data_IF_268785838899
#
_entry.id   IF_268785838899
#
_cell.length_a   1.000
_cell.length_b   1.000
_cell.length_c   1.000
_cell.angle_alpha   90.00
_cell.angle_beta   90.00
_cell.angle_gamma   90.00
#
_symmetry.space_group_name_H-M   'P 1'
#
loop_
_entity.id
_entity.type
_entity.pdbx_description
1 polymer ?
#
# COMPACT_ATOMS: atom_id res chain seq x y z
N UNK A 1 6.83 -9.77 -16.49
CA UNK A 1 6.90 -12.04 -16.03
C UNK A 1 5.55 -11.82 -15.46
N UNK A 2 4.42 -12.58 -15.76
CA UNK A 2 3.35 -13.08 -14.88
C UNK A 2 4.07 -13.45 -13.64
N UNK A 3 2.87 -13.33 -12.31
CA UNK A 3 3.17 -13.96 -11.31
C UNK A 3 3.71 -15.57 -11.35
N UNK A 4 4.50 -15.82 -10.63
CA UNK A 4 5.07 -17.01 -10.69
C UNK A 4 4.12 -18.41 -10.15
N UNK A 5 3.44 -18.99 -10.54
CA UNK A 5 2.50 -19.74 -9.72
C UNK A 5 2.78 -20.38 -8.52
N UNK A 6 4.43 -21.11 -8.66
CA UNK A 6 4.73 -21.74 -7.51
C UNK A 6 5.46 -21.05 -6.29
N UNK A 7 4.90 -19.92 -5.91
CA UNK A 7 5.76 -18.90 -5.20
C UNK A 7 4.90 -18.41 -4.10
N UNK A 8 4.72 -18.74 -3.11
CA UNK A 8 3.66 -18.34 -1.95
C UNK A 8 3.19 -16.87 -2.15
N UNK A 9 2.08 -16.69 -1.82
CA UNK A 9 1.18 -15.05 -2.17
C UNK A 9 2.49 -14.45 -1.24
N UNK A 10 2.48 -13.13 -1.58
CA UNK A 10 2.95 -12.19 -0.87
C UNK A 10 2.53 -11.94 0.58
N UNK A 11 0.93 -11.90 0.66
CA UNK A 11 0.19 -11.80 1.77
C UNK A 11 -1.41 -12.91 1.34
N UNK A 12 -1.56 -13.87 2.31
CA UNK A 12 -2.39 -14.59 2.70
C UNK A 12 -3.29 -14.29 3.78
N UNK A 13 -4.88 -14.09 3.92
CA UNK A 13 -5.34 -14.28 4.83
C UNK A 13 -6.51 -15.60 4.70
N UNK A 14 -6.49 -16.31 5.95
CA UNK A 14 -7.02 -17.36 5.54
C UNK A 14 -8.18 -17.67 6.92
N UNK A 15 -9.58 -17.31 6.64
CA UNK A 15 -10.55 -16.92 7.65
C UNK A 15 -10.31 -16.19 8.59
N UNK A 16 -10.05 -15.00 8.45
CA UNK A 16 -9.56 -14.39 9.58
C UNK A 16 -10.63 -13.95 9.97
N UNK A 17 -10.83 -13.31 11.35
CA UNK A 17 -12.01 -12.83 12.56
C UNK A 17 -11.56 -11.97 13.34
N UNK A 18 -11.82 -10.57 13.55
CA UNK A 18 -11.60 -9.88 14.66
C UNK A 18 -12.73 -8.99 15.43
N UNK A 19 -13.03 -9.17 16.77
CA UNK A 19 -13.74 -8.20 17.11
C UNK A 19 -13.20 -7.55 18.35
N UNK A 20 -13.45 -6.24 18.68
CA UNK A 20 -13.82 -5.42 19.86
C UNK A 20 -14.90 -5.41 20.75
N UNK A 21 -14.41 -5.92 22.17
CA UNK A 21 -15.78 -6.05 22.86
C UNK A 21 -16.24 -6.90 22.17
N UNK A 22 -17.75 -6.36 22.06
CA UNK A 22 -18.99 -7.43 21.36
C UNK A 22 -18.92 -6.78 20.07
N UNK A 23 -18.42 -6.28 19.02
CA UNK A 23 -18.41 -5.72 17.54
C UNK A 23 -17.41 -6.54 16.91
N UNK A 24 -18.03 -7.43 16.22
CA UNK A 24 -17.24 -7.99 15.42
C UNK A 24 -16.60 -7.23 14.08
N UNK A 25 -15.51 -6.72 14.29
CA UNK A 25 -15.27 -6.01 13.00
C UNK A 25 -14.70 -6.59 11.69
N UNK A 26 -14.04 -7.72 11.74
CA UNK A 26 -13.96 -8.75 10.57
C UNK A 26 -14.47 -9.74 11.08
N UNK A 27 -15.01 -10.78 9.74
CA UNK A 27 -15.53 -12.10 9.80
C UNK A 27 -15.50 -12.73 8.41
N UNK A 28 -14.53 -13.90 8.82
CA UNK A 28 -13.74 -15.02 8.11
C UNK A 28 -13.36 -14.72 6.62
N UNK A 29 -12.41 -13.67 6.92
CA UNK A 29 -12.01 -12.71 5.92
C UNK A 29 -10.51 -13.37 5.17
N UNK A 30 -10.81 -13.82 3.83
CA UNK A 30 -9.97 -14.70 3.01
C UNK A 30 -9.45 -14.30 1.83
N UNK A 31 -8.39 -14.04 1.49
CA UNK A 31 -7.72 -13.25 0.30
C UNK A 31 -6.18 -13.22 0.26
N UNK A 32 -5.83 -13.86 -1.22
CA UNK A 32 -4.58 -13.43 -1.43
C UNK A 32 -4.19 -12.53 -2.26
N UNK A 33 -2.75 -12.15 -1.90
CA UNK A 33 -2.39 -10.85 -3.00
C UNK A 33 -0.97 -11.73 -3.48
N UNK A 34 -0.78 -11.76 -4.53
CA UNK A 34 0.42 -12.90 -5.32
C UNK A 34 1.59 -11.46 -5.69
N UNK A 35 2.93 -12.04 -5.59
CA UNK A 35 4.25 -11.16 -5.40
C UNK A 35 4.31 -10.27 -6.83
N UNK A 36 4.21 -8.56 -6.73
CA UNK A 36 4.45 -7.84 -7.70
C UNK A 36 3.00 -7.30 -7.96
N UNK A 37 1.79 -7.87 -7.36
CA UNK A 37 0.22 -7.63 -7.62
C UNK A 37 0.12 -6.56 -6.60
N UNK A 38 -1.00 -5.20 -6.75
CA UNK A 38 -1.78 -4.25 -6.49
C UNK A 38 -2.96 -4.77 -6.19
N UNK A 39 -3.36 -5.08 -4.86
CA UNK A 39 -4.57 -4.98 -4.46
C UNK A 39 -5.58 -3.90 -3.56
N UNK A 40 -6.43 -3.37 -3.99
CA UNK A 40 -7.19 -2.51 -4.15
C UNK A 40 -8.59 -2.69 -2.75
N UNK A 41 -8.21 -2.91 -2.14
CA UNK A 41 -9.14 -3.15 -0.98
C UNK A 41 -10.35 -1.21 -0.29
N UNK A 42 -11.52 -1.77 -1.13
CA UNK A 42 -12.46 -0.59 -1.28
C UNK A 42 -13.65 -0.67 -0.12
N UNK A 43 -14.39 0.10 0.62
CA UNK A 43 -15.04 0.19 1.21
C UNK A 43 -15.83 1.36 2.40
N UNK A 44 -17.11 0.98 2.69
CA UNK A 44 -17.07 2.12 3.64
C UNK A 44 -16.35 2.47 4.82
N UNK A 45 -16.44 3.68 5.40
CA UNK A 45 -15.79 4.33 6.17
C UNK A 45 -15.99 3.39 7.78
N UNK A 46 -15.39 3.11 8.65
CA UNK A 46 -15.53 2.32 9.71
C UNK A 46 -15.74 0.55 8.97
N UNK A 47 -15.40 0.13 8.18
CA UNK A 47 -16.02 -1.32 7.52
C UNK A 47 -14.98 -2.19 8.12
N UNK A 48 -13.96 -1.75 8.63
CA UNK A 48 -12.31 -2.40 9.22
C UNK A 48 -11.49 -2.26 8.17
N UNK A 49 -11.27 -1.51 7.05
CA UNK A 49 -9.93 -1.96 6.36
C UNK A 49 -8.50 -0.94 7.18
N UNK A 50 -8.70 -0.27 7.73
CA UNK A 50 -7.72 0.04 8.39
C UNK A 50 -6.97 -1.57 9.73
N UNK A 51 -8.27 -1.77 10.09
CA UNK A 51 -8.25 -2.88 11.12
C UNK A 51 -7.51 -4.29 10.34
N UNK A 52 -7.78 -4.37 8.76
CA UNK A 52 -6.86 -5.10 8.29
C UNK A 52 -5.47 -4.66 8.36
N UNK A 53 -5.49 -4.02 7.85
CA UNK A 53 -3.58 -3.52 7.07
C UNK A 53 -3.07 -3.78 8.55
N UNK A 54 -3.72 -3.52 10.09
CA UNK A 54 -2.75 -3.66 11.16
C UNK A 54 -2.61 -5.25 11.70
N UNK A 55 -3.67 -5.89 11.09
CA UNK A 55 -3.43 -7.18 11.50
C UNK A 55 -2.39 -8.20 10.65
N UNK A 56 -2.49 -7.45 9.38
CA UNK A 56 -1.07 -7.84 8.45
C UNK A 56 -0.01 -7.44 8.99
N UNK A 57 0.13 -6.18 9.47
CA UNK A 57 1.47 -5.57 9.86
C UNK A 57 1.58 -6.56 11.63
N UNK A 58 0.82 -7.40 12.14
CA UNK A 58 0.68 -7.93 12.93
C UNK A 58 0.97 -6.72 14.48
N UNK A 59 0.42 -5.87 14.09
CA UNK A 59 0.04 -4.98 15.71
C UNK A 59 -1.69 -4.77 15.82
N UNK A 60 -2.42 -6.05 15.51
CA UNK A 60 -3.57 -6.69 16.38
C UNK A 60 -3.46 -8.10 16.07
N UNK A 61 -3.91 -8.74 16.63
CA UNK A 61 -3.83 -10.27 16.49
C UNK A 61 -5.56 -10.80 16.29
N UNK A 62 -5.57 -11.57 15.59
CA UNK A 62 -6.90 -12.06 14.94
C UNK A 62 -7.59 -13.29 15.91
N UNK A 63 -8.57 -13.00 16.67
CA UNK A 63 -9.35 -14.00 17.27
C UNK A 63 -9.16 -15.36 16.60
N UNK A 64 -9.62 -15.49 15.11
CA UNK A 64 -9.26 -16.71 14.66
C UNK A 64 -8.70 -16.60 13.05
N UNK A 65 -8.36 -17.95 12.92
CA UNK A 65 -7.37 -17.65 11.31
C UNK A 65 -5.82 -17.50 11.31
N UNK A 66 -5.60 -17.42 10.27
CA UNK A 66 -4.41 -17.66 9.62
C UNK A 66 -4.17 -16.21 9.06
N UNK A 67 -3.10 -15.67 9.05
CA UNK A 67 -2.23 -14.62 8.48
C UNK A 67 -0.93 -14.87 7.92
N UNK A 68 -0.67 -15.29 6.82
CA UNK A 68 1.15 -15.42 5.69
C UNK A 68 1.05 -14.62 5.49
N UNK A 69 2.56 -13.89 5.29
CA UNK A 69 3.60 -12.94 4.70
C UNK A 69 4.45 -13.85 4.18
N UNK A 70 4.36 -13.95 2.66
CA UNK A 70 5.86 -14.18 1.60
C UNK A 70 5.82 -16.26 2.56
N UNK A 71 4.29 -16.98 2.56
CA UNK A 71 4.28 -18.01 3.16
C UNK A 71 4.50 -18.38 4.71
N UNK A 72 4.89 -17.25 5.46
CA UNK A 72 5.05 -17.11 7.14
C UNK A 72 3.96 -16.91 7.68
N UNK A 73 3.29 -17.87 8.49
CA UNK A 73 2.28 -17.84 9.63
C UNK A 73 2.77 -16.95 10.59
N UNK A 74 2.29 -15.07 10.65
CA UNK A 74 2.97 -14.25 11.65
C UNK A 74 2.07 -14.11 12.91
N UNK A 75 0.70 -14.79 13.02
CA UNK A 75 -0.40 -14.89 13.99
C UNK A 75 0.59 -15.52 15.57
N UNK A 76 1.07 -16.59 15.43
CA UNK A 76 2.29 -17.48 16.66
C UNK A 76 3.54 -16.33 16.85
N UNK A 77 3.80 -15.19 16.01
CA UNK A 77 5.27 -14.72 15.97
C UNK A 77 5.36 -13.80 17.00
N UNK A 78 6.51 -13.70 17.97
CA UNK A 78 6.82 -12.59 19.01
C UNK A 78 7.08 -11.55 18.39
N UNK A 79 6.86 -10.60 18.90
CA UNK A 79 7.44 -8.69 18.77
C UNK A 79 8.64 -8.88 17.81
N UNK A 80 9.77 -9.54 18.57
CA UNK A 80 10.62 -9.97 17.74
C UNK A 80 11.17 -10.40 16.53
N UNK A 81 10.50 -11.21 16.27
CA UNK A 81 10.34 -11.87 14.84
C UNK A 81 9.63 -11.07 14.08
N UNK A 82 8.37 -10.69 14.79
CA UNK A 82 7.74 -9.83 13.63
C UNK A 82 8.57 -8.58 12.88
N UNK A 83 9.19 -7.82 13.83
CA UNK A 83 10.02 -6.79 13.51
C UNK A 83 11.30 -7.06 12.30
N UNK A 84 11.42 -8.31 12.16
CA UNK A 84 12.29 -9.08 11.18
C UNK A 84 11.63 -8.73 9.91
N UNK A 85 10.19 -9.33 9.97
CA UNK A 85 9.16 -9.32 8.88
C UNK A 85 8.88 -7.68 8.33
N UNK A 86 8.58 -7.02 9.13
CA UNK A 86 8.54 -5.89 9.13
C UNK A 86 9.41 -4.64 8.50
N UNK A 87 10.67 -5.14 8.15
CA UNK A 87 12.01 -4.76 7.78
C UNK A 87 11.88 -4.74 6.30
N UNK A 88 10.81 -5.70 5.54
CA UNK A 88 10.36 -5.74 4.44
C UNK A 88 8.69 -5.52 4.07
N UNK A 89 8.28 -4.59 4.92
CA UNK A 89 7.21 -3.79 4.83
C UNK A 89 7.58 -2.52 4.62
N UNK A 90 7.20 -1.43 3.95
CA UNK A 90 6.50 -0.48 4.07
C UNK A 90 5.01 -0.09 4.38
N UNK A 91 4.50 1.03 4.97
CA UNK A 91 3.06 1.78 5.07
C UNK A 91 3.45 3.06 4.95
N UNK A 92 2.24 3.32 4.67
CA UNK A 92 1.83 5.37 4.41
C UNK A 92 0.26 5.18 4.62
N UNK A 93 0.46 5.40 6.25
CA UNK A 93 -0.55 6.13 6.77
C UNK A 93 -1.26 7.15 6.10
N UNK A 94 -2.59 7.20 6.69
CA UNK A 94 -3.26 8.45 5.74
C UNK A 94 -2.94 9.65 5.71
N UNK A 95 -2.44 10.05 7.27
CA UNK A 95 -1.76 11.72 7.43
C UNK A 95 -0.36 12.17 7.43
N UNK A 96 -0.15 10.58 6.41
CA UNK A 96 1.34 10.21 6.62
C UNK A 96 2.22 9.46 8.00
N UNK A 97 1.97 10.20 9.33
CA UNK A 97 2.58 9.44 10.38
C UNK A 97 4.29 10.75 10.46
N UNK A 98 4.17 11.29 9.93
CA UNK A 98 5.42 11.95 10.21
C UNK A 98 5.87 12.27 11.46
N UNK A 99 7.58 12.72 11.92
CA UNK A 99 7.67 13.16 13.14
C UNK A 99 7.82 14.45 13.31
N UNK A 100 7.04 15.19 13.49
CA UNK A 100 7.03 16.79 13.24
C UNK A 100 8.44 17.62 14.40
N UNK A 101 8.91 16.97 14.73
CA UNK A 101 10.04 17.36 15.39
C UNK A 101 11.34 16.83 14.30
N UNK A 102 11.24 16.30 13.80
CA UNK A 102 12.15 15.72 12.93
C UNK A 102 12.59 16.65 11.30
N UNK A 103 13.26 17.14 10.70
CA UNK A 103 13.54 17.23 9.24
C UNK A 103 12.69 16.09 7.86
N UNK A 104 12.73 16.54 6.89
CA UNK A 104 12.51 15.56 5.79
C UNK A 104 13.52 14.83 5.90
N UNK A 105 15.23 14.72 5.68
CA UNK A 105 15.84 13.89 5.94
C UNK A 105 15.60 12.87 7.11
N UNK A 106 15.53 13.47 8.53
CA UNK A 106 15.76 13.10 9.75
C UNK A 106 14.61 11.39 9.61
N UNK A 107 13.53 12.13 9.00
CA UNK A 107 12.18 11.18 9.06
C UNK A 107 12.15 9.96 7.81
N UNK A 108 12.95 10.00 6.67
CA UNK A 108 13.09 9.69 6.01
C UNK A 108 14.49 8.84 5.95
N UNK A 109 14.97 9.13 6.89
CA UNK A 109 16.45 8.07 6.88
C UNK A 109 16.46 7.67 8.37
N UNK A 110 15.28 7.89 9.11
CA UNK A 110 14.75 7.03 10.93
C UNK A 110 15.06 5.95 10.90
N UNK A 111 14.74 4.97 9.83
CA UNK A 111 14.48 3.56 9.83
C UNK A 111 16.10 3.03 9.37
N UNK A 112 16.68 3.20 8.79
CA UNK A 112 18.31 2.97 8.09
C UNK A 112 18.95 3.15 9.64
N UNK A 113 18.77 4.11 10.48
CA UNK A 113 19.44 4.48 11.92
C UNK A 113 18.79 3.50 12.71
N UNK A 114 17.67 3.25 13.13
CA UNK A 114 16.87 2.24 13.72
C UNK A 114 17.82 0.85 13.27
N UNK A 115 17.68 0.42 12.03
CA UNK A 115 18.21 -0.56 11.39
C UNK A 115 19.70 -0.95 11.74
N UNK A 116 20.64 0.13 12.34
CA UNK A 116 21.88 -0.12 12.96
C UNK A 116 22.89 0.20 11.69
N UNK A 117 22.47 1.32 10.69
CA UNK A 117 23.13 1.86 9.44
C UNK A 117 23.82 2.90 9.79
N UNK A 118 25.23 3.18 10.21
CA UNK A 118 26.05 4.24 10.23
C UNK A 118 26.98 4.91 9.54
N UNK A 119 26.93 4.27 8.44
CA UNK A 119 27.22 5.20 6.92
C UNK A 119 26.17 6.29 6.59
N UNK A 120 26.87 7.78 7.13
CA UNK A 120 26.40 8.99 7.26
C UNK A 120 26.01 9.13 5.48
N UNK A 121 27.15 9.04 4.75
CA UNK A 121 27.39 9.53 3.20
C UNK A 121 26.45 8.57 2.62
N UNK A 122 26.57 7.03 3.35
CA UNK A 122 25.40 6.25 2.56
C UNK A 122 24.01 6.26 2.71
N UNK A 123 23.93 6.64 3.98
CA UNK A 123 22.53 7.11 4.59
C UNK A 123 21.86 8.53 3.51
N UNK A 124 22.65 9.69 3.45
CA UNK A 124 22.29 11.07 2.47
C UNK A 124 22.35 10.64 0.88
N UNK A 125 23.35 10.03 0.62
CA UNK A 125 23.09 9.42 -0.88
C UNK A 125 21.46 8.59 -0.90
N UNK A 126 21.01 7.53 -0.07
CA UNK A 126 20.31 6.91 -0.49
C UNK A 126 18.64 7.48 0.08
N UNK A 127 18.93 8.58 0.62
CA UNK A 127 17.78 9.55 1.18
C UNK A 127 17.63 10.62 -0.05
N UNK A 128 18.71 10.61 -0.25
CA UNK A 128 18.38 11.96 -1.72
C UNK A 128 17.87 11.15 -3.21
N UNK A 129 18.56 9.79 -3.12
CA UNK A 129 17.41 8.71 -3.70
C UNK A 129 16.45 8.61 -4.24
N UNK A 130 15.74 8.24 -2.50
CA UNK A 130 14.11 8.32 -2.30
C UNK A 130 13.44 9.36 -2.84
N UNK A 131 14.25 10.47 -2.36
CA UNK A 131 13.20 12.29 -2.40
C UNK A 131 13.30 12.68 -4.10
N UNK A 132 14.08 12.33 -4.63
CA UNK A 132 14.41 12.34 -6.03
C UNK A 132 13.16 11.43 -6.99
N UNK A 133 12.82 10.03 -6.29
CA UNK A 133 12.10 9.55 -6.92
C UNK A 133 10.64 9.79 -6.33
N UNK A 134 10.65 10.56 -5.58
CA UNK A 134 9.10 11.33 -5.09
C UNK A 134 8.79 12.65 -5.54
N UNK A 135 10.03 13.41 -6.05
CA UNK A 135 10.35 14.91 -6.56
C UNK A 135 10.30 15.84 -5.65
N UNK A 136 11.16 14.98 -4.70
CA UNK A 136 11.12 16.38 -3.05
C UNK A 136 12.32 16.59 -2.82
N UNK A 137 13.86 16.05 -3.30
CA UNK A 137 15.26 16.79 -3.32
C UNK A 137 15.40 17.65 -2.84
N UNK A 138 14.16 18.99 -3.15
CA UNK A 138 14.85 20.53 -2.36
C UNK A 138 13.95 20.21 -1.15
N UNK A 139 13.29 19.34 -0.64
CA UNK A 139 12.45 19.73 0.72
C UNK A 139 13.73 18.81 2.03
N UNK A 140 14.16 18.80 1.36
CA UNK A 140 15.41 17.63 2.03
C UNK A 140 15.76 18.00 4.01
N UNK A 141 15.92 19.48 3.66
CA UNK A 141 16.05 19.96 5.47
C UNK A 141 14.83 20.64 5.86
N UNK A 142 13.67 20.75 5.08
CA UNK A 142 12.59 21.07 5.29
C UNK A 142 11.83 20.01 6.79
N UNK A 143 11.04 20.93 7.49
CA UNK A 143 10.09 19.96 8.35
C UNK A 143 8.76 19.91 8.16
N UNK A 144 7.95 18.91 9.05
CA UNK A 144 6.73 18.33 8.49
C UNK A 144 5.65 19.65 8.18
N UNK A 145 6.01 20.66 9.32
CA UNK A 145 5.18 21.84 9.35
C UNK A 145 5.42 23.02 7.90
N UNK A 146 6.64 23.15 7.10
CA UNK A 146 6.65 23.66 6.11
C UNK A 146 6.15 22.94 4.85
N UNK A 147 5.77 22.12 4.72
CA UNK A 147 4.96 21.20 3.59
C UNK A 147 3.62 21.43 3.41
N UNK A 148 3.45 21.38 2.11
CA UNK A 148 1.85 20.77 2.00
C UNK A 148 1.20 18.98 2.42
N UNK A 149 0.30 19.31 2.29
CA UNK A 149 -0.23 17.93 2.28
C UNK A 149 0.14 16.59 1.24
N UNK A 150 0.25 17.41 0.13
CA UNK A 150 0.50 16.26 -1.16
C UNK A 150 2.11 16.11 -0.49
N UNK A 151 3.13 17.29 -0.53
CA UNK A 151 4.64 16.79 0.06
C UNK A 151 4.56 16.21 0.98
N UNK A 152 3.79 16.12 2.29
CA UNK A 152 4.24 14.93 3.63
C UNK A 152 3.67 14.06 3.19
N UNK A 153 2.32 13.65 2.22
CA UNK A 153 2.28 12.35 1.42
C UNK A 153 3.73 11.39 0.75
N UNK A 154 4.09 12.33 0.13
CA UNK A 154 5.21 11.84 -0.83
C UNK A 154 6.32 11.59 -0.15
N UNK A 155 6.75 12.60 0.63
CA UNK A 155 7.83 11.94 2.23
C UNK A 155 7.65 10.65 3.33
N UNK A 156 6.23 10.77 3.39
CA UNK A 156 5.60 9.21 3.70
C UNK A 156 5.88 8.19 3.09
N UNK A 157 5.78 8.66 1.77
CA UNK A 157 6.29 7.37 0.66
C UNK A 157 8.07 6.88 0.69
N UNK A 158 8.57 8.27 0.94
CA UNK A 158 9.75 8.15 0.29
C UNK A 158 10.46 7.62 1.68
N UNK A 159 9.86 7.75 2.78
CA UNK A 159 10.23 7.13 4.19
C UNK A 159 9.82 5.30 4.39
N UNK A 160 8.79 5.21 3.58
CA UNK A 160 8.32 3.58 3.43
C UNK A 160 9.24 2.84 2.38
N UNK A 161 9.84 3.48 1.90
CA UNK A 161 10.63 2.78 0.75
C UNK A 161 11.85 2.83 0.81
N UNK A 162 12.65 3.81 1.54
CA UNK A 162 14.17 3.97 1.80
C UNK A 162 14.51 2.53 2.41
N UNK A 163 14.15 1.34 2.85
CA UNK A 163 14.63 0.59 2.84
C UNK A 163 14.26 -0.93 1.77
N UNK A 164 13.88 -0.25 0.52
CA UNK A 164 13.43 -1.34 -0.50
C UNK A 164 12.56 -2.25 -0.10
N UNK A 165 10.96 -2.08 0.45
CA UNK A 165 10.07 -3.20 1.37
C UNK A 165 10.19 -4.14 -0.62
N UNK A 166 9.68 -5.30 -0.07
CA UNK A 166 8.67 -6.08 -1.11
C UNK A 166 6.89 -5.74 -1.18
N UNK A 167 6.89 -5.15 0.25
CA UNK A 167 5.34 -5.23 0.45
C UNK A 167 5.21 -3.30 1.27
N UNK A 168 4.50 -3.11 0.33
CA UNK A 168 3.89 -1.39 0.52
C UNK A 168 2.22 -1.77 0.59
N UNK A 169 1.92 -0.99 1.95
CA UNK A 169 0.92 -1.30 2.51
C UNK A 169 0.24 0.25 2.19
N UNK A 170 -1.07 0.83 1.89
CA UNK A 170 -1.49 2.39 1.94
C UNK A 170 -3.06 2.15 2.99
N UNK A 171 -3.11 3.23 3.62
CA UNK A 171 -4.01 3.39 4.17
C UNK A 171 -4.44 5.12 3.59
N UNK A 172 -5.32 4.93 3.24
CA UNK A 172 -6.30 6.14 2.18
C UNK A 172 -5.33 6.93 2.06
N UNK A 173 -4.30 6.68 0.96
CA UNK A 173 -3.22 7.67 0.98
C UNK A 173 -3.70 9.20 -0.01
N UNK A 174 -4.87 8.89 -0.76
CA UNK A 174 -5.06 10.53 -1.44
C UNK A 174 -6.09 10.75 -0.51
N UNK A 175 -6.65 10.56 0.43
CA UNK A 175 -7.79 11.06 1.30
C UNK A 175 -7.43 12.37 1.64
N UNK A 176 -8.75 13.38 1.50
CA UNK A 176 -8.58 14.73 1.84
C UNK A 176 -7.34 15.72 0.70
N UNK A 177 -6.77 14.86 -0.02
CA UNK A 177 -5.84 15.80 -1.01
C UNK A 177 -6.96 16.18 -2.21
N UNK A 178 -6.59 17.38 -2.34
CA UNK A 178 -7.30 17.41 -4.20
C UNK A 178 -6.68 16.63 -5.38
N UNK A 179 -7.69 16.79 -6.26
CA UNK A 179 -7.67 15.91 -7.50
C UNK A 179 -5.99 15.86 -8.23
N UNK A 180 -5.69 16.62 -8.20
CA UNK A 180 -4.45 16.90 -8.84
C UNK A 180 -3.12 16.09 -8.12
N UNK A 181 -3.08 16.88 -6.87
CA UNK A 181 -2.01 15.82 -5.93
C UNK A 181 -2.30 14.18 -5.50
N UNK A 182 -3.82 13.92 -5.45
CA UNK A 182 -4.11 12.67 -5.80
C UNK A 182 -4.04 11.65 -6.63
N UNK A 183 -3.72 12.38 -7.90
CA UNK A 183 -3.46 11.97 -9.17
C UNK A 183 -1.71 11.75 -9.10
N UNK A 184 -1.10 12.60 -8.58
CA UNK A 184 0.41 12.35 -8.27
C UNK A 184 0.72 10.94 -7.30
N UNK A 185 -0.04 10.71 -6.16
CA UNK A 185 0.09 9.83 -5.27
C UNK A 185 -0.35 8.64 -5.77
N UNK A 186 -1.14 8.37 -6.68
CA UNK A 186 -1.64 7.40 -7.29
C UNK A 186 -0.41 6.82 -8.28
N UNK A 187 0.30 7.88 -9.12
CA UNK A 187 1.16 7.93 -10.09
C UNK A 187 2.54 7.27 -8.96
N UNK A 188 2.88 8.05 -8.47
CA UNK A 188 3.98 7.34 -7.49
C UNK A 188 3.74 5.80 -7.26
N UNK A 189 2.28 5.34 -6.83
CA UNK A 189 2.24 3.98 -6.55
C UNK A 189 2.16 3.05 -7.88
N UNK A 190 1.83 3.48 -8.84
CA UNK A 190 2.07 2.88 -10.32
C UNK A 190 3.22 2.60 -10.62
N UNK A 191 4.12 3.60 -10.43
CA UNK A 191 5.55 3.39 -10.98
C UNK A 191 6.82 2.81 -9.56
N UNK A 192 5.67 2.68 -8.26
CA UNK A 192 6.66 1.94 -7.26
C UNK A 192 6.02 0.43 -7.88
N UNK A 193 4.78 0.07 -8.04
CA UNK A 193 4.74 -1.99 -8.80
C UNK A 193 5.33 -1.68 -9.92
N UNK A 194 5.55 -1.02 -10.96
CA UNK A 194 5.86 -1.44 -12.56
C UNK A 194 7.15 -1.38 -12.17
N UNK A 195 8.15 -0.22 -11.91
CA UNK A 195 9.36 0.00 -11.80
C UNK A 195 10.05 -0.77 -10.82
N UNK A 196 9.96 -1.24 -9.40
CA UNK A 196 10.35 -1.66 -8.25
C UNK A 196 10.15 -3.39 -8.19
N UNK A 197 8.32 -3.69 -8.66
CA UNK A 197 8.00 -4.76 -8.56
C UNK A 197 7.52 -5.12 -6.96
N UNK A 198 6.88 -4.28 -6.33
CA UNK A 198 6.40 -3.94 -5.23
C UNK A 198 4.99 -4.53 -5.00
N UNK A 199 4.93 -5.76 -4.16
CA UNK A 199 3.59 -5.99 -3.71
C UNK A 199 2.79 -4.95 -3.29
N UNK A 200 1.53 -4.36 -3.37
CA UNK A 200 0.88 -3.14 -2.93
C UNK A 200 -0.21 -3.75 -2.12
N UNK A 201 -1.09 -3.26 -1.08
CA UNK A 201 -1.90 -3.81 -1.03
C UNK A 201 -2.45 -1.91 -0.33
N UNK A 202 -3.73 -1.53 -1.29
CA UNK A 202 -4.62 -0.11 -1.11
C UNK A 202 -5.56 -0.16 -0.32
N UNK A 203 -5.71 0.36 0.58
CA UNK A 203 -7.21 0.58 1.31
C UNK A 203 -7.67 1.82 1.06
N UNK A 204 -8.94 2.28 0.44
CA UNK A 204 -9.64 3.41 -0.31
C UNK A 204 -10.88 3.42 0.26
N UNK A 205 -11.80 4.74 0.47
CA UNK A 205 -13.00 4.61 -0.06
C UNK A 205 -13.26 5.30 -1.27
N UNK A 206 -12.35 5.63 -2.27
CA UNK A 206 -11.98 6.27 -3.51
C UNK A 206 -12.43 5.21 -4.67
N UNK A 207 -12.86 5.77 -5.12
CA UNK A 207 -13.00 4.00 -6.91
C UNK A 207 -12.30 4.78 -7.54
N UNK A 208 -11.40 6.51 -7.45
CA UNK A 208 -10.75 6.61 -8.78
C UNK A 208 -9.37 6.44 -8.33
N UNK A 209 -9.03 6.00 -7.01
CA UNK A 209 -7.60 5.37 -6.61
C UNK A 209 -7.69 3.92 -7.41
N UNK A 210 -8.59 3.11 -7.42
CA UNK A 210 -9.00 1.55 -7.72
C UNK A 210 -8.83 1.62 -9.36
N UNK A 211 -9.58 2.85 -10.09
CA UNK A 211 -9.42 3.37 -11.18
C UNK A 211 -8.02 3.52 -12.16
N UNK A 212 -7.78 4.18 -11.20
CA UNK A 212 -5.86 4.95 -11.54
C UNK A 212 -4.95 3.39 -11.79
N UNK A 213 -4.80 3.12 -10.45
CA UNK A 213 -3.99 1.54 -10.42
C UNK A 213 -4.27 0.75 -11.32
N UNK A 214 -5.75 0.57 -11.94
CA UNK A 214 -5.76 -0.75 -12.75
C UNK A 214 -5.76 -0.32 -13.78
N UNK A 215 -5.62 0.92 -14.38
CA UNK A 215 -5.85 1.46 -15.76
C UNK A 215 -4.36 1.89 -16.55
N UNK A 216 -3.37 2.25 -15.27
CA UNK A 216 -2.53 2.85 -16.19
C UNK A 216 -0.93 1.99 -15.56
N UNK A 217 -0.28 1.91 -16.63
CA UNK A 217 1.48 1.61 -16.32
C UNK A 217 2.17 2.63 -16.27
N UNK A 218 3.58 2.16 -15.47
CA UNK A 218 4.40 3.48 -15.79
C UNK A 218 5.78 3.04 -16.82
N UNK A 219 5.63 4.35 -17.49
CA UNK A 219 7.04 4.00 -18.72
C UNK A 219 7.99 4.62 -18.46
N UNK A 220 9.43 3.87 -18.12
CA UNK A 220 10.37 4.34 -17.82
C UNK A 220 10.95 5.47 -18.26
N UNK A 221 10.43 4.90 -20.40
CA UNK A 221 11.15 5.41 -21.37
C UNK A 221 10.58 7.08 -21.29
N UNK A 222 9.11 7.08 -21.25
CA UNK A 222 8.56 8.11 -21.11
C UNK A 222 8.13 8.76 -20.01
N UNK A 223 8.53 8.51 -18.93
CA UNK A 223 8.68 9.53 -17.34
C UNK A 223 7.20 9.63 -17.03
N UNK A 224 6.42 9.19 -17.47
CA UNK A 224 5.04 9.17 -17.43
C UNK A 224 3.89 7.70 -17.45
N UNK A 225 2.59 8.08 -17.22
CA UNK A 225 1.53 6.75 -17.15
C UNK A 225 1.43 6.36 -18.70
N UNK A 226 1.00 5.60 -19.26
CA UNK A 226 0.45 4.93 -20.25
C UNK A 226 -0.77 4.23 -19.89
N UNK A 227 -1.85 4.34 -20.75
CA UNK A 227 -3.26 3.07 -20.50
C UNK A 227 -2.36 1.74 -20.58
N UNK A 228 -3.06 0.70 -19.32
CA UNK A 228 -2.48 -0.45 -19.23
C UNK A 228 -2.68 -1.18 -21.16
N UNK A 229 -2.39 -2.21 -21.50
CA UNK A 229 -2.58 -2.46 -22.60
C UNK A 229 -2.36 -2.53 -23.50
N UNK A 230 -1.93 -0.83 -23.64
CA UNK A 230 -1.41 -0.64 -25.06
C UNK A 230 -0.46 -0.96 -25.74
N UNK A 231 0.00 -1.18 -26.83
CA UNK A 231 1.23 -1.72 -27.27
C UNK A 231 2.13 -2.53 -27.08
N UNK A 232 1.23 -3.93 -26.49
CA UNK A 232 2.16 -4.70 -26.07
C UNK A 232 2.84 -4.89 -24.67
N UNK A 233 2.84 -3.68 -23.70
CA UNK A 233 2.81 -3.47 -22.31
C UNK A 233 1.55 -4.11 -21.74
N UNK A 234 2.06 -4.46 -20.33
CA UNK A 234 1.39 -5.44 -19.53
C UNK A 234 -0.04 -5.06 -19.43
N UNK A 235 -0.92 -5.58 -19.10
CA UNK A 235 -2.29 -5.62 -18.74
C UNK A 235 -2.00 -4.97 -17.24
N UNK A 236 -2.70 -3.61 -16.83
CA UNK A 236 -2.56 -2.87 -15.73
C UNK A 236 -3.63 -3.90 -15.26
N UNK A 237 -4.64 -3.98 -15.60
CA UNK A 237 -5.87 -5.37 -15.04
C UNK A 237 -5.54 -6.34 -14.59
N UNK A 238 -4.63 -6.88 -15.13
CA UNK A 238 -3.80 -8.43 -14.74
C UNK A 238 -3.09 -8.31 -13.35
N UNK A 239 -1.91 -7.14 -13.27
CA UNK A 239 -1.90 -6.94 -11.87
C UNK A 239 -2.34 -5.90 -11.10
N UNK A 240 -3.75 -5.71 -10.71
CA UNK A 240 -4.78 -5.02 -9.74
C UNK A 240 -6.05 -5.92 -9.30
N UNK A 241 -5.63 -6.43 -8.37
CA UNK A 241 -7.08 -7.01 -8.01
C UNK A 241 -7.92 -6.04 -7.16
N UNK A 242 -9.12 -5.57 -7.48
CA UNK A 242 -10.25 -4.77 -6.70
C UNK A 242 -11.05 -6.01 -5.57
N UNK A 243 -10.79 -5.31 -4.26
CA UNK A 243 -11.22 -6.10 -3.33
C UNK A 243 -12.78 -5.16 -2.95
N UNK A 244 -13.69 -5.97 -2.34
CA UNK A 244 -14.89 -4.73 -1.62
C UNK A 244 -15.19 -5.69 -0.36
N UNK A 245 -14.93 -4.46 0.62
CA UNK A 245 -15.29 -4.99 2.32
C UNK A 245 -16.45 -4.49 2.67
N UNK A 246 -17.35 -5.15 3.11
CA UNK A 246 -18.68 -5.05 3.31
C UNK A 246 -19.12 -6.19 4.81
N UNK A 247 -19.50 -5.24 5.87
CA UNK A 247 -19.96 -5.74 7.16
C UNK A 247 -18.71 -7.07 7.81
N UNK A 248 -17.58 -6.19 7.49
CA UNK A 248 -16.59 -7.12 8.05
C UNK A 248 -16.42 -8.33 7.29
N UNK A 249 -16.95 -8.83 6.19
CA UNK A 249 -16.90 -9.34 5.00
C UNK A 249 -15.94 -9.23 3.66
N UNK A 250 -15.36 -9.86 2.56
CA UNK A 250 -14.73 -9.96 1.73
C UNK A 250 -16.16 -10.05 0.87
N UNK A 251 -16.54 -8.78 0.28
CA UNK A 251 -18.12 -8.98 -0.60
C UNK A 251 -17.96 -9.01 -2.05
N UNK A 252 -16.84 -8.58 -2.19
CA UNK A 252 -16.46 -8.53 -4.00
C UNK A 252 -14.91 -8.78 -3.95
N UNK A 253 -14.37 -9.65 -5.32
CA UNK A 253 -12.98 -9.86 -5.59
C UNK A 253 -12.76 -9.82 -6.94
N UNK A 254 -12.05 -9.81 -7.94
CA UNK A 254 -12.30 -9.77 -9.23
C UNK A 254 -11.64 -8.21 -9.92
N UNK A 255 -11.85 -7.89 -11.01
CA UNK A 255 -10.98 -7.02 -11.91
C UNK A 255 -11.97 -5.81 -11.58
N UNK A 256 -11.30 -4.77 -11.91
CA UNK A 256 -12.11 -3.43 -12.48
C UNK A 256 -13.56 -3.72 -13.57
N UNK A 257 -13.08 -4.41 -14.69
CA UNK A 257 -14.24 -4.60 -15.51
C UNK A 257 -15.47 -6.02 -14.67
N UNK A 258 -14.99 -6.09 -13.88
CA UNK A 258 -15.98 -7.42 -13.09
C UNK A 258 -16.51 -6.13 -12.25
N UNK A 259 -16.11 -5.37 -11.55
CA UNK A 259 -17.01 -4.69 -10.85
C UNK A 259 -18.06 -3.58 -11.40
N UNK A 260 -17.59 -2.84 -12.60
CA UNK A 260 -18.26 -1.96 -13.33
C UNK A 260 -19.52 -2.92 -14.08
N UNK A 261 -19.57 -3.90 -14.45
CA UNK A 261 -20.23 -5.32 -14.89
C UNK A 261 -21.36 -5.65 -13.73
N UNK A 262 -21.24 -5.17 -12.36
CA UNK A 262 -21.89 -6.14 -11.84
C UNK A 262 -22.86 -5.50 -11.70
N UNK A 263 -23.99 -6.42 -11.36
CA UNK A 263 -25.57 -5.54 -11.39
C UNK A 263 -26.37 -5.04 -9.62
N UNK A 264 -25.03 -5.65 -9.07
CA UNK A 264 -25.59 -5.70 -7.33
C UNK A 264 -25.72 -4.14 -6.69
N UNK A 265 -26.62 -3.90 -6.60
CA UNK A 265 -26.97 -2.15 -5.87
C UNK A 265 -26.03 -1.72 -4.82
N UNK A 266 -25.42 -2.88 -4.50
CA UNK A 266 -24.06 -1.86 -3.15
C UNK A 266 -22.73 -2.03 -4.26
N UNK A 267 -22.47 -2.73 -5.12
CA UNK A 267 -21.34 -2.29 -5.98
C UNK A 267 -21.44 -1.37 -6.68
N UNK A 268 -22.35 -1.09 -7.22
CA UNK A 268 -22.93 -0.21 -8.33
C UNK A 268 -22.80 1.69 -7.37
N UNK A 269 -22.66 1.56 -5.89
CA UNK A 269 -22.32 2.76 -5.30
C UNK A 269 -20.92 2.85 -5.39
N UNK A 270 -19.98 2.14 -5.84
CA UNK A 270 -18.84 2.47 -6.19
C UNK A 270 -18.10 2.82 -7.14
N UNK A 271 -19.76 2.13 -8.31
CA UNK A 271 -19.34 2.01 -9.85
C UNK A 271 -20.10 3.43 -10.34
N UNK A 272 -20.62 4.19 -9.92
CA UNK A 272 -21.48 5.55 -10.35
C UNK A 272 -21.16 6.74 -10.00
#
# INVERSE_FOLDING_TARGET
MAPNPDQPPAIELERVSLSFDDKRVLRDVSLKIAQGETSVLLGVTGSGKSVLLKLILGLLKPDSGRILIEGEDIVPLRETQMNVLRRRMGIVFQEGALFDSLSVFENVSYRLWEEGQRDEERIERRVREVLGFVDLEEAIDKTPAELSGGMRRRVAIARAIISEPSIMLYDSPTAGLDPVTAHTINTLMVKLRDVQRVTSMVVTHRLQDAVMLSSFIFSAERQGLLPGGANGHRNSAELTQILVLRDGNIYFSGSRQDLFRAEDPYLKKFAG
#
